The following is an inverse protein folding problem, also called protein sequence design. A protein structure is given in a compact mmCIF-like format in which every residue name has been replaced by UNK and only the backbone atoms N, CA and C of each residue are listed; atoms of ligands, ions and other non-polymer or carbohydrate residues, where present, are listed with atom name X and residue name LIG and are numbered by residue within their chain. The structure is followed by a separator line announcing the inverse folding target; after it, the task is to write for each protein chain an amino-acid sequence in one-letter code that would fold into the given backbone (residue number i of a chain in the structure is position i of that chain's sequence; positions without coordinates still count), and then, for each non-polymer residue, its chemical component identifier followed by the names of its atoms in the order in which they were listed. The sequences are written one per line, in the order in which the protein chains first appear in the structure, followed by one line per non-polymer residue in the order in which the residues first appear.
data_IF_527945186383
#
_entry.id   IF_527945186383
#
_cell.length_a   1.000
_cell.length_b   1.000
_cell.length_c   1.000
_cell.angle_alpha   90.00
_cell.angle_beta   90.00
_cell.angle_gamma   90.00
#
_symmetry.space_group_name_H-M   'P 1'
#
loop_
_entity.id
_entity.type
_entity.pdbx_description
1 polymer ?
#
# COMPACT_ATOMS: atom_id res chain seq x y z
N UNK A 1 30.94 12.14 15.46
CA UNK A 1 29.77 12.42 14.33
C UNK A 1 28.95 11.12 14.87
N UNK A 2 27.84 10.95 15.25
CA UNK A 2 26.87 10.06 15.52
C UNK A 2 26.19 10.10 14.11
N UNK A 3 26.16 9.36 13.07
CA UNK A 3 25.32 9.43 12.06
C UNK A 3 24.39 9.66 12.50
N UNK A 4 23.36 10.41 11.89
CA UNK A 4 21.63 10.83 12.61
C UNK A 4 21.10 9.09 12.22
N UNK A 5 20.52 8.83 13.17
CA UNK A 5 19.67 7.41 13.07
C UNK A 5 18.32 7.70 11.74
N UNK A 6 18.36 6.69 10.60
CA UNK A 6 17.49 7.48 9.82
C UNK A 6 15.78 7.52 10.31
N UNK A 7 15.24 8.54 10.01
CA UNK A 7 13.99 8.38 10.30
C UNK A 7 13.19 7.20 10.38
N UNK A 8 12.39 6.60 12.09
CA UNK A 8 11.66 5.89 11.66
C UNK A 8 10.37 5.92 10.89
N UNK A 9 10.24 5.10 9.87
CA UNK A 9 9.02 4.63 8.79
C UNK A 9 7.74 3.98 10.15
N UNK A 10 6.90 4.49 10.05
CA UNK A 10 5.53 4.08 10.94
C UNK A 10 4.66 2.96 9.61
N UNK A 11 4.39 1.97 9.33
CA UNK A 11 3.71 1.45 8.33
C UNK A 11 1.66 1.32 8.94
N UNK A 12 1.26 2.43 8.54
CA UNK A 12 -0.55 2.88 9.33
C UNK A 12 -1.22 2.10 8.03
N UNK A 13 -1.49 0.73 8.38
CA UNK A 13 -2.82 0.41 7.44
C UNK A 13 -3.94 1.41 8.08
N UNK A 14 -4.96 1.87 7.23
CA UNK A 14 -5.87 3.44 6.80
C UNK A 14 -6.86 2.50 6.47
N UNK A 15 -8.09 2.86 6.90
CA UNK A 15 -9.43 2.47 6.67
C UNK A 15 -9.20 0.85 6.60
N UNK A 16 -9.41 0.18 7.48
CA UNK A 16 -9.05 -1.09 7.66
C UNK A 16 -10.77 -1.72 8.24
N UNK A 17 -10.69 -2.58 7.29
CA UNK A 17 -12.19 -3.09 7.58
C UNK A 17 -12.41 -4.05 9.10
N UNK A 18 -13.48 -4.92 9.29
CA UNK A 18 -13.86 -5.34 10.62
C UNK A 18 -12.87 -6.46 10.88
N UNK A 19 -11.72 -6.68 10.88
CA UNK A 19 -10.71 -7.47 10.32
C UNK A 19 -9.35 -6.70 10.75
N UNK A 20 -8.73 -5.80 11.37
CA UNK A 20 -8.01 -4.89 11.01
C UNK A 20 -6.73 -6.02 10.89
N UNK A 21 -5.98 -7.18 10.53
CA UNK A 21 -5.34 -8.02 10.02
C UNK A 21 -4.73 -8.25 8.51
N UNK A 22 -6.46 -8.15 7.99
CA UNK A 22 -6.31 -7.89 6.85
C UNK A 22 -6.86 -6.49 5.88
N UNK A 23 -6.67 -6.36 4.86
CA UNK A 23 -7.05 -4.82 3.85
C UNK A 23 -6.49 -3.44 4.57
N UNK A 24 -7.33 -2.56 4.63
CA UNK A 24 -6.84 -1.29 4.53
C UNK A 24 -5.79 -0.95 3.68
N UNK A 25 -5.39 0.34 3.21
CA UNK A 25 -4.48 0.85 2.48
C UNK A 25 -3.38 1.10 3.33
N UNK A 26 -2.12 0.78 2.75
CA UNK A 26 -0.92 1.05 3.56
C UNK A 26 -0.38 2.18 3.27
N UNK A 27 0.13 3.32 4.31
CA UNK A 27 0.46 4.32 4.34
C UNK A 27 1.69 4.18 5.77
N UNK A 28 3.00 4.56 4.85
CA UNK A 28 4.25 4.75 5.21
C UNK A 28 3.95 6.17 6.30
N UNK A 29 4.42 6.39 7.33
CA UNK A 29 4.06 7.44 8.06
C UNK A 29 5.56 7.83 8.78
N UNK A 30 6.37 8.94 7.97
CA UNK A 30 7.38 9.40 8.58
C UNK A 30 7.25 10.71 9.24
N UNK A 31 7.47 11.00 11.07
CA UNK A 31 7.48 11.73 12.01
C UNK A 31 9.12 12.52 11.81
N UNK A 32 8.92 13.52 12.11
CA UNK A 32 10.09 14.32 12.56
C UNK A 32 11.15 14.50 11.20
N UNK A 33 10.35 14.66 9.92
CA UNK A 33 11.02 14.72 8.54
C UNK A 33 11.72 15.80 8.42
N UNK A 34 11.76 16.71 9.07
CA UNK A 34 12.25 18.39 8.82
C UNK A 34 13.37 18.38 8.25
N UNK A 35 14.57 17.76 8.45
CA UNK A 35 16.00 16.84 8.33
C UNK A 35 16.19 16.11 6.36
N UNK A 36 15.12 15.95 5.92
CA UNK A 36 15.17 15.01 5.31
C UNK A 36 15.10 15.76 3.57
N UNK A 37 15.47 15.66 2.83
CA UNK A 37 15.65 16.45 1.49
C UNK A 37 14.26 15.81 0.81
N UNK A 38 13.89 16.64 -0.37
CA UNK A 38 12.98 15.78 -1.36
C UNK A 38 13.08 14.43 -2.07
N UNK A 39 14.27 14.47 -2.33
CA UNK A 39 15.21 13.40 -2.91
C UNK A 39 15.05 12.13 -2.14
N UNK A 40 15.65 12.52 -1.07
CA UNK A 40 15.50 11.03 0.25
C UNK A 40 14.14 11.00 0.24
N UNK A 41 13.10 11.83 0.63
CA UNK A 41 11.48 11.46 0.49
C UNK A 41 10.81 10.72 -0.97
N UNK A 42 11.40 10.81 -1.56
CA UNK A 42 11.27 10.03 -2.62
C UNK A 42 11.72 8.83 -3.09
N UNK A 43 13.06 8.56 -2.88
CA UNK A 43 13.90 7.26 -2.54
C UNK A 43 12.86 6.54 -1.60
N UNK A 44 12.70 7.20 -0.73
CA UNK A 44 12.09 6.04 0.84
C UNK A 44 10.83 5.62 0.26
N UNK A 45 9.82 6.49 -0.27
CA UNK A 45 8.70 6.12 -1.24
C UNK A 45 8.68 4.79 -2.11
N UNK A 46 9.59 5.60 -3.03
CA UNK A 46 10.16 4.78 -3.75
C UNK A 46 10.03 3.22 -3.59
N UNK A 47 10.85 3.09 -2.54
CA UNK A 47 11.13 1.69 -1.83
C UNK A 47 10.24 1.40 -1.13
N UNK A 48 9.48 1.34 0.08
CA UNK A 48 7.90 1.05 0.25
C UNK A 48 7.46 0.97 -0.81
N UNK A 49 6.95 1.35 -1.99
CA UNK A 49 6.07 1.22 -2.92
C UNK A 49 4.65 1.27 -2.81
N UNK A 50 4.79 1.81 -1.39
CA UNK A 50 3.22 3.28 -1.08
C UNK A 50 3.03 4.25 -0.95
N UNK A 51 1.98 5.10 -1.29
CA UNK A 51 2.00 6.68 -0.77
C UNK A 51 2.52 6.69 0.38
N UNK A 52 3.11 7.39 0.66
CA UNK A 52 4.36 7.83 2.11
C UNK A 52 3.81 9.26 2.40
N UNK A 53 3.61 9.34 3.50
CA UNK A 53 3.61 10.71 4.44
C UNK A 53 4.84 11.01 4.84
N UNK A 54 5.20 12.72 5.07
CA UNK A 54 6.22 12.66 6.04
C UNK A 54 5.60 14.03 6.35
N UNK A 55 5.59 14.25 8.27
CA UNK A 55 5.09 15.38 8.88
C UNK A 55 6.29 16.30 9.39
N UNK A 56 6.30 17.50 8.88
CA UNK A 56 7.31 18.45 9.07
C UNK A 56 6.39 19.61 10.12
N UNK A 57 7.41 20.19 10.59
CA UNK A 57 7.16 21.35 11.09
C UNK A 57 6.20 22.61 10.12
N UNK A 58 5.19 23.62 10.67
CA UNK A 58 4.63 24.04 9.52
C UNK A 58 5.63 25.22 9.26
N UNK A 59 4.99 25.96 7.72
CA UNK A 59 6.44 26.79 7.42
C UNK A 59 5.48 28.41 7.95
N UNK A 60 4.15 27.82 8.40
CA UNK A 60 3.87 29.28 9.33
C UNK A 60 2.30 29.24 10.16
N UNK A 61 2.29 29.97 11.28
CA UNK A 61 2.45 29.75 12.43
C UNK A 61 0.73 29.50 12.47
N UNK A 62 -0.31 29.72 11.22
CA UNK A 62 -1.66 29.36 11.16
C UNK A 62 -1.76 27.51 11.09
N UNK A 63 -0.68 27.13 10.71
CA UNK A 63 -0.71 25.88 10.93
C UNK A 63 -0.37 24.88 12.01
N UNK A 64 -0.84 23.78 12.67
CA UNK A 64 -0.24 23.44 14.37
C UNK A 64 1.06 22.16 13.46
N UNK A 65 0.71 21.81 11.86
CA UNK A 65 1.84 20.71 11.12
C UNK A 65 1.67 20.92 9.69
N UNK A 66 2.94 20.37 8.73
CA UNK A 66 2.62 20.47 7.68
C UNK A 66 3.06 18.99 7.31
N UNK A 67 2.37 18.78 6.17
CA UNK A 67 2.50 17.04 5.56
C UNK A 67 3.06 17.37 4.31
N UNK A 68 3.80 16.10 3.34
CA UNK A 68 4.09 16.14 2.08
C UNK A 68 3.79 15.08 1.90
N UNK A 69 3.22 14.29 0.75
CA UNK A 69 2.89 13.06 -0.09
C UNK A 69 3.95 12.65 -0.62
N UNK A 70 4.09 11.70 -1.27
CA UNK A 70 4.59 10.58 -2.32
C UNK A 70 4.01 9.55 -2.40
N UNK A 71 3.66 9.76 -4.01
CA UNK A 71 3.92 8.38 -4.48
C UNK A 71 5.38 7.74 -5.00
N UNK A 72 4.97 6.34 -5.59
CA UNK A 72 6.49 5.84 -5.93
C UNK A 72 7.47 6.60 -6.88
N UNK A 73 7.12 7.54 -7.77
CA UNK A 73 7.32 7.99 -8.78
C UNK A 73 7.00 9.95 -8.89
N UNK A 74 6.10 10.48 -7.96
CA UNK A 74 6.42 11.88 -7.70
C UNK A 74 5.62 12.45 -6.34
N UNK A 75 6.00 13.68 -6.23
CA UNK A 75 5.40 14.16 -5.04
C UNK A 75 3.56 14.34 -4.83
N UNK A 76 2.82 14.32 -4.16
CA UNK A 76 1.50 14.48 -4.40
C UNK A 76 0.98 15.83 -3.50
N UNK A 77 0.23 16.34 -3.99
CA UNK A 77 -0.02 17.58 -3.48
C UNK A 77 -1.04 17.29 -2.42
N UNK A 78 -1.71 16.09 -2.31
CA UNK A 78 -2.49 15.82 -0.74
C UNK A 78 -2.92 14.42 -1.02
N UNK A 79 -2.76 13.47 0.34
CA UNK A 79 -3.05 12.33 0.09
C UNK A 79 -3.88 11.85 1.30
N UNK A 80 -5.10 11.49 1.15
CA UNK A 80 -6.44 11.29 2.58
C UNK A 80 -6.39 10.22 3.47
N UNK A 81 -6.41 9.32 2.99
CA UNK A 81 -5.17 8.21 3.83
C UNK A 81 -4.25 7.91 4.31
N UNK A 82 -3.19 8.88 4.12
CA UNK A 82 -1.88 9.14 4.62
C UNK A 82 -2.24 10.09 5.82
N UNK A 83 -3.15 11.22 5.38
CA UNK A 83 -3.20 12.03 6.24
C UNK A 83 -4.01 11.45 7.55
N UNK A 84 -5.25 10.82 7.45
CA UNK A 84 -5.46 10.03 8.65
C UNK A 84 -4.99 9.34 9.29
N UNK A 85 -4.05 8.73 8.88
CA UNK A 85 -2.79 7.46 8.95
C UNK A 85 -1.61 8.54 9.81
N UNK A 86 -1.37 9.42 9.62
CA UNK A 86 -0.24 10.34 10.24
C UNK A 86 -1.04 11.39 11.61
N UNK A 87 -2.69 11.49 11.58
CA UNK A 87 -3.00 11.80 12.68
C UNK A 87 -3.41 10.92 13.67
N UNK A 88 -3.71 9.75 13.08
CA UNK A 88 -3.75 8.69 14.22
C UNK A 88 -2.70 8.28 14.53
N UNK A 89 -1.75 7.78 14.30
CA UNK A 89 -0.40 7.82 14.56
C UNK A 89 0.06 8.89 16.13
N UNK A 90 -0.30 10.28 15.35
CA UNK A 90 0.55 11.38 16.18
C UNK A 90 -0.07 11.22 17.83
N UNK A 91 -1.90 10.88 17.50
CA UNK A 91 -2.93 10.82 18.49
C UNK A 91 -2.34 9.87 19.83
N UNK A 92 -2.30 8.19 18.97
CA UNK A 92 -1.79 6.86 19.68
C UNK A 92 -0.51 7.44 20.49
N UNK A 93 0.44 8.21 19.72
CA UNK A 93 2.13 8.40 20.76
C UNK A 93 1.60 9.87 21.32
N UNK A 94 0.53 10.21 22.14
CA UNK A 94 -0.28 11.58 22.53
C UNK A 94 0.23 12.71 22.35
N UNK A 95 0.59 13.09 20.57
CA UNK A 95 1.32 13.83 20.75
C UNK A 95 0.09 15.17 19.87
N UNK A 96 -0.82 14.50 20.02
CA UNK A 96 -2.21 15.02 19.14
C UNK A 96 -3.41 14.94 19.99
N UNK A 97 -3.97 15.77 20.60
CA UNK A 97 -5.37 15.17 21.24
C UNK A 97 -6.46 14.63 20.95
N UNK A 98 -6.64 15.39 19.26
CA UNK A 98 -7.51 14.65 18.57
C UNK A 98 -8.38 16.02 18.14
N UNK A 99 -8.38 17.48 19.18
CA UNK A 99 -8.91 18.62 18.76
C UNK A 99 -8.85 18.42 17.13
N UNK A 100 -9.82 19.57 16.90
CA UNK A 100 -9.52 20.27 15.47
C UNK A 100 -8.09 21.13 15.09
N UNK A 101 -7.49 20.40 14.22
CA UNK A 101 -6.05 20.75 13.56
C UNK A 101 -6.02 20.85 12.46
N UNK A 102 -5.35 22.37 12.07
CA UNK A 102 -4.98 23.06 10.86
C UNK A 102 -3.75 22.40 10.54
N UNK A 103 -3.93 21.82 9.20
CA UNK A 103 -2.47 21.06 8.23
C UNK A 103 -2.34 22.05 7.36
N UNK A 104 -0.53 22.34 7.03
CA UNK A 104 -0.54 22.46 5.36
C UNK A 104 -0.16 21.71 4.51
N UNK A 105 -0.78 21.68 3.40
CA UNK A 105 -0.20 20.97 2.29
C UNK A 105 -0.18 21.48 1.13
N UNK A 106 0.35 21.09 0.02
CA UNK A 106 0.50 21.55 -1.45
C UNK A 106 -0.89 22.29 -1.99
N UNK A 107 -1.70 20.76 -1.73
CA UNK A 107 -3.44 21.50 -2.30
C UNK A 107 -3.99 22.60 -1.37
N UNK A 108 -3.58 23.37 -0.54
CA UNK A 108 -3.83 24.34 0.73
C UNK A 108 -3.93 23.82 1.95
N UNK A 109 -5.03 24.36 3.23
CA UNK A 109 -5.35 23.75 4.24
C UNK A 109 -6.47 22.70 3.92
N UNK A 110 -5.97 21.69 5.29
CA UNK A 110 -6.62 20.57 5.83
C UNK A 110 -6.80 20.57 6.58
N UNK A 111 -8.33 20.46 7.27
CA UNK A 111 -8.45 20.33 8.95
C UNK A 111 -8.63 18.65 9.50
N UNK A 112 -8.07 18.19 10.57
CA UNK A 112 -8.12 17.40 10.60
C UNK A 112 -9.11 17.42 12.17
N UNK A 113 -9.67 16.03 12.83
CA UNK A 113 -10.80 15.64 14.21
C UNK A 113 -10.52 14.67 14.36
N UNK A 114 -10.80 14.43 15.77
CA UNK A 114 -11.09 12.88 15.98
C UNK A 114 -12.71 12.90 16.91
N UNK A 115 -13.45 12.14 16.04
CA UNK A 115 -14.74 12.05 16.40
C UNK A 115 -15.15 10.73 16.67
N UNK A 116 -15.61 10.17 18.01
CA UNK A 116 -16.24 8.84 17.96
C UNK A 116 -15.44 7.97 18.08
N UNK A 117 -14.12 8.14 18.03
CA UNK A 117 -12.89 7.41 18.30
C UNK A 117 -12.34 7.05 17.20
N UNK A 118 -12.93 7.85 15.85
CA UNK A 118 -12.39 7.65 14.30
C UNK A 118 -11.55 8.99 14.15
N UNK A 119 -10.24 9.23 13.64
CA UNK A 119 -9.77 10.24 12.93
C UNK A 119 -10.20 10.76 11.80
N UNK A 120 -10.53 11.64 11.50
CA UNK A 120 -11.43 12.39 9.78
C UNK A 120 -11.04 13.96 9.35
N UNK A 121 -10.55 13.67 8.23
CA UNK A 121 -9.87 14.79 7.48
C UNK A 121 -11.48 15.93 6.77
N UNK A 122 -11.24 16.79 6.39
CA UNK A 122 -11.93 17.79 5.62
C UNK A 122 -12.12 17.48 4.09
N UNK A 123 -12.87 17.43 3.26
CA UNK A 123 -12.71 17.48 1.70
C UNK A 123 -13.83 18.30 1.59
N UNK A 124 -13.78 19.57 0.45
CA UNK A 124 -14.92 20.47 0.23
C UNK A 124 -15.68 19.61 -0.26
N UNK A 125 -16.66 20.86 -0.74
CA UNK A 125 -17.86 19.70 -1.34
C UNK A 125 -17.80 19.47 -2.74
N UNK A 126 -18.50 18.59 -3.43
CA UNK A 126 -18.00 18.14 -4.36
C UNK A 126 -18.85 19.34 -5.65
N UNK A 127 -18.35 19.45 -6.68
CA UNK A 127 -18.68 19.69 -8.01
C UNK A 127 -18.87 18.37 -8.91
N UNK A 128 -20.48 18.21 -9.35
CA UNK A 128 -20.46 16.97 -9.69
C UNK A 128 -21.21 17.21 -11.01
N UNK A 129 -20.87 16.83 -12.00
CA UNK A 129 -21.28 16.68 -13.73
C UNK A 129 -21.27 15.41 -14.51
N UNK A 130 -22.84 15.71 -15.16
CA UNK A 130 -22.69 14.23 -16.02
C UNK A 130 -22.45 14.00 -16.89
N UNK A 131 -21.47 12.87 -17.35
CA UNK A 131 -21.37 12.92 -18.70
C UNK A 131 -22.15 12.26 -19.76
N UNK A 132 -22.60 13.34 -20.50
CA UNK A 132 -23.75 13.28 -21.56
C UNK A 132 -23.25 12.33 -22.67
N UNK A 133 -21.98 12.48 -23.31
CA UNK A 133 -21.51 12.03 -24.12
C UNK A 133 -21.47 10.02 -24.44
N UNK A 134 -22.17 9.99 -25.19
CA UNK A 134 -22.56 8.06 -25.04
C UNK A 134 -21.49 7.97 -25.17
N UNK A 135 -20.56 8.54 -26.35
CA UNK A 135 -19.52 7.53 -27.25
C UNK A 135 -18.62 7.01 -25.88
N UNK A 136 -18.37 8.03 -25.02
CA UNK A 136 -17.54 8.00 -23.81
C UNK A 136 -17.89 7.05 -23.14
N UNK A 137 -19.50 7.08 -22.84
CA UNK A 137 -19.80 6.22 -22.32
C UNK A 137 -19.62 4.65 -22.11
N UNK A 138 -19.93 4.50 -23.62
CA UNK A 138 -19.46 3.37 -23.99
C UNK A 138 -17.78 3.03 -23.85
N UNK A 139 -16.81 3.36 -24.65
CA UNK A 139 -15.52 3.28 -24.36
C UNK A 139 -15.50 3.36 -22.63
N UNK A 140 -15.92 3.56 -21.40
CA UNK A 140 -16.13 3.68 -19.60
C UNK A 140 -16.52 2.19 -19.45
N UNK A 141 -17.55 1.59 -20.65
CA UNK A 141 -17.68 0.25 -20.51
C UNK A 141 -17.28 -0.84 -20.95
N UNK A 142 -16.68 -0.63 -22.29
CA UNK A 142 -15.12 -1.50 -22.83
C UNK A 142 -13.81 -1.20 -21.90
N UNK A 143 -14.06 0.08 -21.22
CA UNK A 143 -12.69 0.01 -20.79
C UNK A 143 -12.57 -0.93 -19.68
N UNK A 144 -13.35 -1.12 -18.49
CA UNK A 144 -14.24 -2.26 -17.51
C UNK A 144 -14.53 -3.07 -17.78
N UNK A 145 -14.62 -3.63 -19.55
CA UNK A 145 -14.73 -5.17 -19.77
C UNK A 145 -16.24 -5.71 -19.50
N UNK A 146 -17.25 -4.43 -19.67
CA UNK A 146 -18.96 -4.60 -19.87
C UNK A 146 -19.44 -4.67 -20.93
N UNK A 147 -20.56 -4.87 -21.10
CA UNK A 147 -21.48 -4.07 -22.14
C UNK A 147 -22.06 -2.74 -21.33
N UNK A 148 -22.35 -1.67 -22.55
CA UNK A 148 -22.39 -0.46 -22.45
C UNK A 148 -23.71 -0.78 -21.38
N UNK A 149 -24.91 -1.55 -21.92
CA UNK A 149 -26.52 -1.33 -21.05
C UNK A 149 -26.32 -2.16 -19.54
N UNK A 150 -24.87 -2.24 -18.98
CA UNK A 150 -24.61 -2.90 -17.59
C UNK A 150 -24.42 -1.58 -16.87
N UNK A 151 -24.09 -0.27 -17.70
CA UNK A 151 -24.28 0.69 -16.71
C UNK A 151 -25.68 1.35 -16.52
N UNK A 152 -25.75 1.67 -15.04
CA UNK A 152 -27.01 1.30 -14.11
C UNK A 152 -27.02 3.38 -14.53
N UNK A 153 -28.33 4.13 -14.76
CA UNK A 153 -28.14 5.25 -14.86
C UNK A 153 -26.98 6.33 -15.46
N UNK A 154 -27.25 7.37 -15.24
CA UNK A 154 -26.11 8.37 -15.64
C UNK A 154 -24.58 7.98 -15.20
N UNK A 155 -23.92 8.07 -15.86
CA UNK A 155 -21.94 8.37 -15.50
C UNK A 155 -22.12 9.76 -14.93
N UNK A 156 -21.76 9.96 -13.84
CA UNK A 156 -21.10 11.67 -12.92
C UNK A 156 -19.43 11.50 -12.76
N UNK A 157 -19.16 12.55 -13.42
CA UNK A 157 -17.43 13.22 -13.43
C UNK A 157 -18.00 14.18 -12.00
N UNK A 158 -17.41 13.72 -10.48
CA UNK A 158 -17.46 14.08 -9.20
C UNK A 158 -16.11 14.74 -8.68
N UNK A 159 -16.22 15.61 -7.96
CA UNK A 159 -14.67 16.38 -7.95
C UNK A 159 -14.97 17.23 -6.55
N UNK A 160 -13.91 16.65 -5.23
CA UNK A 160 -14.00 17.29 -3.72
C UNK A 160 -12.29 18.13 -4.03
N UNK A 161 -11.35 17.28 -4.28
CA UNK A 161 -9.92 17.90 -4.48
C UNK A 161 -9.62 17.70 -5.87
N UNK A 162 -10.13 16.23 -6.55
CA UNK A 162 -9.79 15.56 -8.00
C UNK A 162 -11.03 14.96 -8.58
N UNK A 163 -11.08 15.43 -9.89
CA UNK A 163 -12.49 14.65 -10.76
C UNK A 163 -12.30 13.45 -10.26
N UNK A 164 -13.46 12.41 -9.77
CA UNK A 164 -13.41 10.72 -10.15
C UNK A 164 -14.68 10.54 -11.40
N UNK A 165 -14.91 9.36 -12.29
CA UNK A 165 -15.69 9.17 -12.87
C UNK A 165 -16.62 8.14 -12.31
N UNK A 166 -17.65 8.42 -12.10
CA UNK A 166 -18.36 7.53 -10.87
C UNK A 166 -19.23 6.58 -12.29
N UNK A 167 -19.09 5.56 -12.32
CA UNK A 167 -19.96 4.69 -12.96
C UNK A 167 -20.85 3.52 -12.28
N UNK A 168 -22.06 3.63 -11.72
CA UNK A 168 -23.17 2.40 -11.12
C UNK A 168 -23.15 1.05 -11.94
N UNK A 169 -23.04 0.00 -11.58
CA UNK A 169 -23.21 -0.91 -11.39
C UNK A 169 -24.44 -1.68 -10.64
N UNK A 170 -24.52 -2.75 -11.63
CA UNK A 170 -26.24 -3.41 -11.09
C UNK A 170 -25.88 -4.11 -9.68
N UNK A 171 -25.05 -4.54 -9.64
CA UNK A 171 -23.82 -5.43 -7.90
C UNK A 171 -22.94 -5.66 -7.65
N UNK A 172 -23.09 -6.13 -6.82
CA UNK A 172 -21.69 -6.41 -6.43
C UNK A 172 -20.61 -7.32 -6.90
N UNK A 173 -21.30 -7.99 -7.58
CA UNK A 173 -20.94 -9.45 -8.73
C UNK A 173 -20.64 -8.94 -9.85
N UNK A 174 -20.89 -8.21 -10.18
CA UNK A 174 -20.48 -7.23 -11.37
C UNK A 174 -19.25 -6.47 -11.53
N UNK A 175 -19.69 -5.72 -9.98
CA UNK A 175 -18.21 -4.93 -9.77
C UNK A 175 -16.95 -5.68 -9.53
N UNK A 176 -17.33 -7.07 -8.98
CA UNK A 176 -15.99 -7.26 -8.82
C UNK A 176 -15.35 -8.44 -9.83
N UNK A 177 -16.44 -8.99 -10.65
CA UNK A 177 -16.24 -9.36 -11.58
C UNK A 177 -15.47 -8.55 -13.30
N UNK A 178 -15.42 -7.15 -12.91
CA UNK A 178 -14.91 -6.01 -13.78
C UNK A 178 -13.05 -6.89 -13.97
N UNK A 179 -13.14 -6.78 -15.90
CA UNK A 179 -11.96 -7.27 -16.57
C UNK A 179 -11.58 -6.00 -17.11
N UNK A 180 -11.07 -5.06 -16.14
CA UNK A 180 -10.39 -3.68 -17.15
C UNK A 180 -9.13 -4.01 -17.72
N UNK A 181 -9.71 -3.27 -19.17
CA UNK A 181 -8.25 -3.04 -19.89
C UNK A 181 -7.29 -1.79 -19.31
N UNK A 182 -6.24 -1.99 -18.41
CA UNK A 182 -5.70 -0.90 -18.12
C UNK A 182 -4.75 0.06 -19.16
N UNK A 183 -3.96 -0.81 -20.20
CA UNK A 183 -3.72 -0.04 -21.13
C UNK A 183 -5.08 1.61 -22.21
N UNK A 184 -5.93 1.23 -21.45
CA UNK A 184 -6.94 2.11 -21.78
C UNK A 184 -7.05 3.48 -20.61
N UNK A 185 -6.98 2.99 -19.32
CA UNK A 185 -7.16 3.45 -18.36
C UNK A 185 -6.62 5.58 -18.45
N UNK A 186 -5.61 5.24 -18.94
CA UNK A 186 -5.01 6.73 -18.82
C UNK A 186 -5.36 7.74 -20.13
N UNK A 187 -5.54 7.41 -21.09
CA UNK A 187 -5.99 8.02 -22.19
C UNK A 187 -7.72 8.27 -22.18
N UNK A 188 -8.63 7.40 -21.58
CA UNK A 188 -10.11 7.69 -21.29
C UNK A 188 -10.04 8.60 -20.31
N UNK A 189 -8.92 8.66 -19.30
CA UNK A 189 -9.24 9.53 -17.83
C UNK A 189 -8.65 11.03 -18.44
N UNK A 190 -7.69 11.38 -19.38
CA UNK A 190 -7.65 12.20 -19.92
C UNK A 190 -8.84 12.94 -20.63
N UNK A 191 -9.38 11.92 -21.49
CA UNK A 191 -10.62 13.12 -22.22
C UNK A 191 -11.84 12.54 -21.42
N UNK A 192 -12.27 12.42 -20.30
CA UNK A 192 -13.12 12.55 -18.73
C UNK A 192 -12.64 13.72 -18.42
N UNK A 193 -11.09 14.21 -18.38
CA UNK A 193 -10.99 15.19 -17.28
C UNK A 193 -11.28 14.72 -16.18
N UNK A 194 -10.62 13.41 -16.20
CA UNK A 194 -10.84 12.70 -14.71
C UNK A 194 -9.14 11.89 -14.39
N UNK A 195 -9.55 11.53 -12.55
CA UNK A 195 -8.05 11.36 -12.69
C UNK A 195 -8.31 9.48 -12.27
N UNK A 196 -9.24 9.33 -12.27
CA UNK A 196 -9.55 7.82 -12.47
C UNK A 196 -10.88 7.33 -12.48
N UNK A 197 -11.37 6.02 -12.64
CA UNK A 197 -12.39 5.54 -13.12
C UNK A 197 -12.79 4.88 -11.70
N UNK A 198 -14.01 4.67 -11.11
CA UNK A 198 -14.60 4.76 -9.78
C UNK A 198 -15.75 4.24 -10.04
N UNK A 199 -15.99 2.86 -10.64
CA UNK A 199 -17.13 1.80 -10.50
C UNK A 199 -17.96 1.34 -9.31
N UNK A 200 -19.10 1.54 -9.24
CA UNK A 200 -19.60 1.46 -7.28
C UNK A 200 -20.83 0.25 -7.77
N UNK A 201 -21.29 -0.31 -6.77
CA UNK A 201 -22.56 -1.11 -6.60
C UNK A 201 -23.22 -0.76 -4.98
N UNK A 202 -24.28 -0.08 -5.33
CA UNK A 202 -25.04 0.07 -4.05
C UNK A 202 -25.06 -1.42 -3.37
N UNK A 203 -24.86 -1.60 -2.29
CA UNK A 203 -25.07 -2.87 -0.94
C UNK A 203 -26.32 -2.60 -0.26
N UNK A 204 -27.09 -3.09 -0.14
CA UNK A 204 -28.03 -3.13 0.67
C UNK A 204 -28.09 -2.16 2.15
N UNK A 205 -29.00 -0.64 2.04
CA UNK A 205 -28.99 0.37 2.47
C UNK A 205 -30.47 1.12 2.45
N UNK A 206 -31.24 0.56 3.16
CA UNK A 206 -32.79 1.75 3.72
C UNK A 206 -32.26 1.94 5.18
N UNK A 207 -31.91 3.33 5.19
CA UNK A 207 -31.60 4.04 6.65
C UNK A 207 -30.67 5.17 6.25
N UNK A 208 -30.18 5.97 7.49
CA UNK A 208 -29.29 6.67 7.86
C UNK A 208 -27.92 6.48 7.02
N UNK A 209 -27.59 4.92 6.59
CA UNK A 209 -26.18 4.76 7.09
C UNK A 209 -26.99 3.90 5.49
N UNK A 210 -25.95 4.64 4.22
CA UNK A 210 -25.94 3.89 2.97
C UNK A 210 -24.44 3.00 2.91
N UNK A 211 -24.16 1.52 3.26
CA UNK A 211 -23.34 1.16 1.95
C UNK A 211 -22.81 0.53 1.01
N UNK A 212 -21.66 1.18 0.31
CA UNK A 212 -21.33 1.15 -1.42
C UNK A 212 -20.41 0.50 -1.52
N UNK A 213 -19.81 -0.65 -1.94
CA UNK A 213 -18.94 -1.53 -2.74
C UNK A 213 -18.57 -0.75 -3.99
N UNK A 214 -17.10 -0.49 -3.66
CA UNK A 214 -16.10 0.31 -5.03
C UNK A 214 -15.05 -0.09 -5.34
N UNK A 215 -14.63 -0.06 -6.43
CA UNK A 215 -13.18 -0.57 -7.01
C UNK A 215 -12.60 1.13 -7.49
N UNK A 216 -11.44 1.28 -7.56
CA UNK A 216 -10.65 2.59 -7.67
C UNK A 216 -9.59 2.41 -8.91
N UNK A 217 -9.61 2.71 -10.38
CA UNK A 217 -8.77 2.28 -11.05
C UNK A 217 -8.08 3.72 -11.87
N UNK A 218 -6.93 4.24 -11.32
CA UNK A 218 -6.23 5.80 -10.93
C UNK A 218 -5.66 5.72 -12.91
N UNK A 219 -5.68 6.93 -12.86
CA UNK A 219 -4.79 7.38 -14.01
C UNK A 219 -3.64 7.22 -14.70
N UNK A 220 -2.85 7.26 -13.40
CA UNK A 220 -1.37 7.02 -13.53
C UNK A 220 -0.97 7.26 -11.82
N UNK A 221 -1.28 6.54 -10.93
CA UNK A 221 -0.50 6.01 -9.70
C UNK A 221 0.29 5.17 -9.49
N UNK A 222 0.88 4.64 -10.69
CA UNK A 222 2.25 3.32 -10.55
C UNK A 222 1.45 2.30 -10.46
N UNK A 223 0.46 1.93 -9.72
CA UNK A 223 -0.24 0.75 -9.75
C UNK A 223 -2.09 0.26 -10.41
N UNK A 224 -2.61 -0.17 -10.65
CA UNK A 224 -3.45 -0.52 -11.87
C UNK A 224 -4.92 -0.29 -10.88
N UNK A 225 -4.87 -0.86 -9.66
CA UNK A 225 -5.99 -0.46 -8.53
C UNK A 225 -5.21 -0.02 -7.41
N UNK A 226 -6.22 0.84 -6.29
CA UNK A 226 -6.18 1.52 -5.56
C UNK A 226 -7.06 0.71 -4.35
N UNK A 227 -6.39 -0.01 -3.28
CA UNK A 227 -7.12 -0.64 -1.72
C UNK A 227 -8.50 0.61 -1.01
N UNK A 228 -8.11 1.41 -1.21
CA UNK A 228 -9.03 2.85 -0.20
C UNK A 228 -8.53 3.93 -0.87
N UNK A 229 -9.39 4.84 -1.28
CA UNK A 229 -9.38 5.98 -1.75
C UNK A 229 -10.20 6.98 -1.60
N UNK A 230 -9.77 7.65 -0.26
CA UNK A 230 -10.74 9.18 0.65
C UNK A 230 -11.39 9.82 -0.13
N UNK A 231 -10.72 10.67 -1.30
CA UNK A 231 -11.25 11.61 -2.05
C UNK A 231 -11.82 11.10 -3.01
N UNK A 232 -12.17 9.53 -3.38
CA UNK A 232 -12.99 8.79 -4.32
C UNK A 232 -14.51 8.63 -3.73
N UNK A 233 -14.01 8.09 -2.57
CA UNK A 233 -15.91 7.52 -1.29
C UNK A 233 -16.23 9.00 -1.27
N UNK A 234 -15.39 10.28 -1.10
CA UNK A 234 -15.92 11.45 -0.60
C UNK A 234 -16.88 12.05 -2.05
N UNK A 235 -16.06 11.86 -2.97
CA UNK A 235 -16.76 12.53 -4.73
C UNK A 235 -17.86 11.17 -4.85
N UNK A 236 -17.78 9.97 -4.92
CA UNK A 236 -19.09 9.00 -4.60
C UNK A 236 -20.51 9.83 -4.09
N UNK A 237 -20.13 10.16 -2.51
CA UNK A 237 -21.11 10.52 -1.32
C UNK A 237 -21.87 11.30 -1.82
N UNK A 238 -21.33 12.54 -2.09
CA UNK A 238 -21.74 13.64 -3.04
C UNK A 238 -22.57 13.19 -4.76
N UNK A 239 -21.91 12.46 -5.18
CA UNK A 239 -22.54 11.87 -6.89
C UNK A 239 -23.98 11.18 -5.88
N UNK A 240 -23.99 10.31 -5.40
CA UNK A 240 -25.14 9.80 -4.44
C UNK A 240 -26.43 10.62 -4.31
N UNK A 241 -26.05 11.76 -3.47
CA UNK A 241 -26.70 12.95 -3.24
C UNK A 241 -27.06 13.33 -4.47
N UNK A 242 -26.32 13.47 -5.02
CA UNK A 242 -26.69 14.27 -6.64
C UNK A 242 -27.68 13.82 -7.29
N UNK A 243 -27.67 12.47 -6.99
CA UNK A 243 -28.45 11.36 -8.08
C UNK A 243 -30.07 11.25 -7.06
N UNK A 244 -30.23 11.60 -5.71
CA UNK A 244 -31.21 11.54 -4.65
C UNK A 244 -31.22 9.91 -4.15
N UNK A 245 -30.21 8.82 -4.13
CA UNK A 245 -30.06 7.82 -3.97
C UNK A 245 -29.91 8.04 -2.28
N UNK A 246 -29.21 8.99 -1.86
CA UNK A 246 -29.14 9.77 -0.42
C UNK A 246 -29.77 10.42 0.06
N UNK A 247 -30.24 10.66 1.83
CA UNK A 247 -31.01 12.17 1.71
C UNK A 247 -30.42 13.15 2.19
N UNK A 248 -31.12 14.50 2.18
CA UNK A 248 -30.15 15.28 2.62
C UNK A 248 -30.33 15.98 3.74
N UNK A 249 -30.29 15.05 4.67
CA UNK A 249 -29.78 15.32 6.11
C UNK A 249 -28.50 14.64 6.06
N UNK A 250 -27.83 15.20 7.32
CA UNK A 250 -26.48 14.65 7.97
C UNK A 250 -26.75 13.16 8.09
N UNK A 251 -25.84 12.43 7.24
CA UNK A 251 -25.71 11.26 7.02
C UNK A 251 -23.99 10.64 7.12
N UNK A 252 -23.90 9.33 6.88
CA UNK A 252 -22.35 8.40 6.87
C UNK A 252 -22.83 7.58 5.66
N UNK A 253 -22.02 8.03 4.70
CA UNK A 253 -21.89 6.85 3.76
C UNK A 253 -20.68 6.19 4.01
N UNK A 254 -20.78 4.59 3.73
CA UNK A 254 -19.50 3.56 4.05
C UNK A 254 -19.44 3.42 2.61
N UNK A 255 -18.06 3.41 2.61
CA UNK A 255 -17.38 2.56 0.92
C UNK A 255 -16.08 1.71 1.00
N UNK A 256 -17.25 0.58 0.77
CA UNK A 256 -16.36 -0.34 0.80
C UNK A 256 -15.24 -0.78 -0.13
N UNK A 257 -14.19 -0.72 -0.03
CA UNK A 257 -13.28 -0.87 -1.67
C UNK A 257 -12.32 -2.02 -1.10
N UNK A 258 -11.49 -2.26 -2.41
CA UNK A 258 -10.05 -3.54 -2.16
C UNK A 258 -10.59 -5.15 -1.78
N UNK A 259 -11.95 -5.17 -1.94
CA UNK A 259 -12.17 -6.47 -1.32
C UNK A 259 -11.80 -7.45 -3.42
N UNK A 260 -11.85 -6.87 -4.00
CA UNK A 260 -11.53 -7.80 -5.22
C UNK A 260 -10.19 -7.61 -5.49
N UNK A 261 -9.29 -6.82 -4.22
CA UNK A 261 -7.54 -7.11 -4.30
C UNK A 261 -6.83 -7.99 -3.72
N UNK A 262 -8.38 -8.34 -2.38
CA UNK A 262 -8.07 -9.13 -1.14
C UNK A 262 -7.56 -8.11 -0.09
N UNK A 263 -7.58 -6.88 -0.15
CA UNK A 263 -7.32 -5.95 1.22
C UNK A 263 -8.62 -5.09 1.18
N UNK A 264 -9.95 -5.43 1.66
CA UNK A 264 -10.96 -4.40 2.14
C UNK A 264 -10.52 -3.39 2.97
N UNK A 265 -11.34 -2.94 2.40
CA UNK A 265 -11.15 -1.76 3.45
C UNK A 265 -12.56 -0.94 3.42
N UNK A 266 -12.92 -0.14 4.40
CA UNK A 266 -13.93 0.66 4.78
C UNK A 266 -13.64 2.20 5.24
N UNK A 267 -14.29 3.11 3.74
CA UNK A 267 -14.08 4.44 4.15
C UNK A 267 -15.43 4.84 4.85
N UNK A 268 -15.43 5.81 5.84
CA UNK A 268 -16.93 6.71 6.12
C UNK A 268 -16.86 7.99 5.79
N UNK A 269 -17.54 8.14 5.14
CA UNK A 269 -17.90 9.67 4.39
C UNK A 269 -19.19 10.54 5.60
N UNK A 270 -18.56 11.53 6.37
CA UNK A 270 -19.88 12.23 7.01
C UNK A 270 -20.24 13.08 5.96
N UNK A 271 -21.60 13.42 5.20
CA UNK A 271 -22.36 14.00 4.43
C UNK A 271 -23.10 15.03 5.22
N UNK A 272 -22.71 16.53 5.22
CA UNK A 272 -23.64 17.49 6.37
C UNK A 272 -25.10 17.24 5.50
N UNK A 273 -25.76 18.00 6.64
CA UNK A 273 -27.12 18.21 5.89
C UNK A 273 -27.26 19.21 4.83
N UNK A 274 -28.35 19.48 3.87
CA UNK A 274 -27.70 20.26 2.64
C UNK A 274 -27.54 21.59 2.92
N UNK A 275 -28.68 22.12 4.10
CA UNK A 275 -28.00 23.61 4.69
C UNK A 275 -26.69 23.42 5.30
N UNK A 276 -25.80 22.95 5.46
CA UNK A 276 -24.56 23.23 5.62
C UNK A 276 -23.86 22.86 4.61
N UNK A 277 -24.10 22.30 3.63
CA UNK A 277 -23.68 21.48 2.78
C UNK A 277 -21.91 22.50 2.04
N UNK A 278 -22.09 23.66 1.94
CA UNK A 278 -20.84 24.13 1.88
C UNK A 278 -19.59 24.36 2.62
N UNK A 279 -20.01 23.44 3.76
CA UNK A 279 -18.87 23.39 4.60
C UNK A 279 -17.88 22.05 4.20
N UNK A 280 -18.68 21.34 3.05
CA UNK A 280 -17.58 20.39 2.64
C UNK A 280 -17.94 18.33 2.97
N UNK A 281 -16.95 17.61 3.27
CA UNK A 281 -17.61 16.41 3.90
C UNK A 281 -16.75 15.97 4.65
N UNK A 282 -16.61 14.92 5.69
CA UNK A 282 -15.62 14.33 6.70
C UNK A 282 -15.19 13.02 6.01
N UNK A 283 -14.12 12.54 5.95
CA UNK A 283 -13.24 11.12 5.71
C UNK A 283 -12.44 10.60 6.38
N UNK A 284 -12.94 9.89 6.89
CA UNK A 284 -12.30 8.66 7.97
C UNK A 284 -12.52 7.25 8.00
N UNK A 285 -11.73 6.47 9.04
CA UNK A 285 -12.16 5.63 9.27
C UNK A 285 -11.01 4.84 10.42
N UNK A 286 -11.31 3.42 10.29
CA UNK A 286 -10.34 2.77 10.99
C UNK A 286 -8.66 2.50 10.48
N UNK A 287 -8.20 2.53 11.39
CA UNK A 287 -6.71 2.61 11.09
C UNK A 287 -5.90 1.23 12.66
N UNK A 288 -4.81 0.60 11.79
CA UNK A 288 -4.11 0.00 12.74
C UNK A 288 -2.65 -0.27 12.53
N UNK A 289 -1.44 -0.30 12.69
CA UNK A 289 0.01 -0.24 13.15
C UNK A 289 0.66 -1.45 12.62
N UNK A 290 1.01 -1.66 11.14
CA UNK A 290 1.74 -2.28 10.85
C UNK A 290 3.21 -3.11 12.30
N UNK A 291 3.32 -4.14 11.90
CA UNK A 291 4.81 -4.17 12.84
C UNK A 291 5.84 -3.60 11.89
N UNK A 292 7.04 -3.37 12.48
CA UNK A 292 7.94 -2.23 11.61
C UNK A 292 8.86 -3.14 11.07
N UNK A 293 9.21 -4.72 11.33
CA UNK A 293 9.85 -5.61 10.33
C UNK A 293 9.42 -5.66 9.34
N UNK A 294 7.81 -6.13 9.19
CA UNK A 294 7.76 -5.80 7.57
C UNK A 294 7.67 -4.53 6.94
N UNK A 295 7.74 -3.58 7.53
CA UNK A 295 8.25 -2.18 6.80
C UNK A 295 9.68 -2.11 6.56
N UNK A 296 10.31 -2.77 7.63
CA UNK A 296 11.83 -2.82 6.94
C UNK A 296 12.32 -3.62 6.15
N UNK A 297 11.36 -4.41 6.13
CA UNK A 297 11.92 -5.79 4.59
C UNK A 297 11.29 -5.22 3.17
N UNK A 298 9.92 -4.18 3.39
CA UNK A 298 9.76 -3.40 2.19
C UNK A 298 10.73 -2.47 1.61
N UNK A 299 11.18 -1.81 2.89
CA UNK A 299 12.24 -0.16 2.45
C UNK A 299 13.57 -1.01 1.91
N UNK A 300 14.15 -1.55 2.63
CA UNK A 300 15.35 -2.20 1.99
C UNK A 300 15.31 -3.13 1.31
N UNK A 301 13.98 -3.76 0.76
CA UNK A 301 14.06 -4.83 -0.51
C UNK A 301 12.74 -4.18 -1.39
N UNK A 302 12.50 -3.85 -1.89
CA UNK A 302 11.17 -3.27 -2.22
C UNK A 302 10.45 -4.63 -3.22
N UNK A 303 9.12 -4.78 -2.75
CA UNK A 303 8.33 -5.79 -3.41
C UNK A 303 8.87 -6.24 -4.80
N UNK A 304 9.32 -6.91 -5.70
CA UNK A 304 9.07 -7.14 -7.06
C UNK A 304 7.67 -7.67 -7.22
N UNK A 305 7.41 -7.62 -8.30
CA UNK A 305 6.16 -8.13 -9.02
C UNK A 305 5.83 -10.17 -8.83
N UNK A 306 6.87 -10.70 -8.68
CA UNK A 306 6.69 -12.06 -8.67
C UNK A 306 7.31 -12.88 -7.42
N UNK A 307 6.28 -13.52 -6.91
CA UNK A 307 6.20 -14.39 -5.52
C UNK A 307 7.68 -15.52 -5.60
N UNK A 308 7.86 -15.86 -4.57
CA UNK A 308 8.73 -16.72 -4.53
C UNK A 308 7.49 -18.19 -3.82
N UNK A 309 7.07 -19.13 -5.41
CA UNK A 309 6.26 -20.46 -5.12
C UNK A 309 7.75 -20.95 -5.61
N UNK A 310 7.49 -22.26 -4.74
CA UNK A 310 8.21 -23.79 -4.59
C UNK A 310 7.84 -24.19 -6.51
N UNK A 311 9.01 -24.01 -7.02
CA UNK A 311 9.20 -24.46 -8.62
C UNK A 311 9.58 -26.49 -8.89
N UNK A 312 8.56 -26.61 -7.88
CA UNK A 312 8.19 -28.15 -7.62
C UNK A 312 6.87 -28.74 -6.46
N UNK A 313 7.26 -29.70 -6.45
CA UNK A 313 6.25 -30.49 -5.76
C UNK A 313 6.60 -30.47 -4.06
N UNK A 314 6.75 -29.49 -3.45
CA UNK A 314 7.04 -29.49 -2.07
C UNK A 314 6.73 -28.08 -1.00
N UNK A 315 6.20 -28.02 -0.39
CA UNK A 315 6.17 -26.83 0.39
C UNK A 315 6.94 -25.94 0.84
N UNK A 316 6.41 -24.65 0.74
CA UNK A 316 8.03 -23.55 1.06
C UNK A 316 8.20 -23.49 2.24
N UNK A 317 7.30 -23.97 3.58
CA UNK A 317 7.81 -23.96 4.65
C UNK A 317 7.57 -25.39 5.56
N UNK A 318 8.31 -26.44 6.38
CA UNK A 318 7.96 -26.94 7.55
C UNK A 318 7.99 -26.89 8.93
N UNK A 319 7.09 -27.42 9.45
CA UNK A 319 7.13 -27.24 10.97
C UNK A 319 7.06 -28.01 11.53
N UNK A 320 7.77 -27.77 13.14
CA UNK A 320 8.56 -28.63 13.96
C UNK A 320 8.11 -27.94 15.14
N UNK A 321 7.56 -28.02 15.94
CA UNK A 321 7.36 -27.59 17.82
C UNK A 321 8.12 -26.27 17.77
N UNK A 322 7.12 -25.26 17.11
CA UNK A 322 7.67 -23.63 16.75
C UNK A 322 8.78 -23.51 15.79
N UNK A 323 9.59 -24.12 15.64
CA UNK A 323 10.30 -24.16 14.40
C UNK A 323 10.08 -24.36 13.04
N UNK A 324 10.09 -23.39 12.02
CA UNK A 324 10.13 -23.74 10.52
C UNK A 324 11.22 -23.61 9.99
N UNK A 325 11.02 -24.42 8.85
CA UNK A 325 12.16 -25.23 7.72
C UNK A 325 11.77 -24.34 6.39
N UNK A 326 12.56 -23.62 5.96
CA UNK A 326 12.17 -23.19 4.41
C UNK A 326 12.75 -24.25 3.52
N UNK A 327 12.12 -24.49 2.62
CA UNK A 327 12.65 -24.69 1.09
C UNK A 327 13.87 -23.92 0.90
N UNK A 328 14.87 -24.75 -0.31
CA UNK A 328 15.89 -23.05 -0.92
C UNK A 328 14.99 -22.51 -1.91
N UNK A 329 15.65 -21.37 -1.94
CA UNK A 329 15.34 -20.38 -2.48
C UNK A 329 16.24 -19.80 -3.48
N UNK A 330 16.44 -19.69 -5.18
CA UNK A 330 17.13 -18.83 -5.94
C UNK A 330 16.67 -17.63 -5.66
N UNK A 331 17.69 -16.68 -5.89
CA UNK A 331 17.94 -14.97 -5.80
C UNK A 331 17.28 -14.86 -7.11
N UNK A 332 16.08 -13.62 -6.98
CA UNK A 332 15.85 -13.64 -8.18
C UNK A 332 15.59 -11.61 -8.05
N UNK A 333 15.85 -11.25 -9.19
CA UNK A 333 15.18 -9.61 -9.55
C UNK A 333 14.63 -9.76 -10.65
N UNK A 334 13.17 -8.79 -10.73
CA UNK A 334 12.66 -8.10 -11.95
C UNK A 334 11.72 -9.66 -12.65
N UNK A 335 11.96 -10.55 -11.50
CA UNK A 335 10.86 -12.27 -11.87
C UNK A 335 12.04 -12.89 -12.24
N UNK A 336 13.54 -12.54 -12.79
CA UNK A 336 14.21 -13.37 -13.32
C UNK A 336 15.65 -13.59 -12.17
N UNK A 337 16.16 -14.93 -12.79
CA UNK A 337 17.29 -15.42 -11.58
C UNK A 337 18.59 -14.71 -12.52
N UNK A 338 18.83 -14.57 -10.83
CA UNK A 338 20.18 -14.01 -10.97
C UNK A 338 21.28 -14.89 -11.49
N UNK A 339 21.90 -15.13 -12.46
CA UNK A 339 22.72 -16.48 -12.82
C UNK A 339 24.30 -16.48 -12.26
N UNK A 340 24.61 -17.22 -11.81
CA UNK A 340 25.98 -18.00 -11.68
C UNK A 340 26.69 -18.66 -13.38
N UNK A 341 27.62 -19.11 -12.58
CA UNK A 341 28.70 -19.56 -11.44
C UNK A 341 29.55 -18.23 -11.30
N UNK A 342 29.40 -17.88 -9.95
CA UNK A 342 30.32 -17.13 -9.60
C UNK A 342 32.09 -17.74 -9.59
N UNK A 343 32.83 -16.54 -10.41
CA UNK A 343 33.90 -16.92 -10.69
C UNK A 343 35.13 -16.27 -9.76
N UNK A 344 35.33 -15.39 -9.39
CA UNK A 344 36.11 -14.25 -8.92
C UNK A 344 35.35 -13.19 -8.12
N UNK A 345 36.55 -12.22 -7.47
CA UNK A 345 36.14 -11.20 -6.67
C UNK A 345 34.72 -10.13 -7.46
N UNK A 346 34.89 -9.94 -8.66
CA UNK A 346 34.43 -9.13 -9.33
C UNK A 346 32.86 -9.87 -9.48
N UNK A 347 32.60 -10.97 -9.32
CA UNK A 347 31.02 -11.36 -9.17
C UNK A 347 31.14 -11.30 -7.68
N UNK A 348 31.39 -10.92 -6.79
CA UNK A 348 30.48 -11.08 -5.33
C UNK A 348 29.75 -10.17 -5.03
N UNK A 349 29.33 -9.06 -5.98
CA UNK A 349 28.21 -7.90 -6.07
C UNK A 349 27.23 -8.83 -6.13
N UNK A 350 27.27 -9.31 -7.30
CA UNK A 350 25.96 -10.17 -7.90
C UNK A 350 25.91 -10.88 -6.78
N UNK A 351 26.74 -12.18 -6.23
CA UNK A 351 26.54 -13.07 -5.54
C UNK A 351 25.71 -12.17 -4.24
N UNK A 352 26.09 -11.20 -3.46
CA UNK A 352 25.11 -10.70 -2.74
C UNK A 352 24.26 -10.34 -3.38
N UNK A 353 23.36 -10.05 -4.13
CA UNK A 353 21.90 -9.39 -4.74
C UNK A 353 21.49 -10.74 -5.15
N UNK A 354 22.33 -11.89 -5.54
CA UNK A 354 21.40 -12.92 -5.20
C UNK A 354 21.15 -13.35 -3.92
N UNK A 355 21.72 -13.71 -2.80
CA UNK A 355 21.82 -13.98 -1.33
C UNK A 355 20.81 -13.13 -0.77
N UNK A 356 20.69 -11.80 -0.95
CA UNK A 356 20.11 -10.71 -0.38
C UNK A 356 18.40 -11.27 -0.91
N UNK A 357 18.26 -11.19 -2.35
CA UNK A 357 17.01 -11.27 -3.47
C UNK A 357 16.19 -12.76 -2.80
N UNK A 358 16.94 -13.84 -2.20
CA UNK A 358 16.64 -15.32 -2.10
C UNK A 358 16.02 -14.78 -0.65
N UNK A 359 16.65 -14.45 0.90
CA UNK A 359 16.41 -13.96 2.00
C UNK A 359 15.10 -12.85 1.83
N UNK A 360 15.47 -11.71 0.72
CA UNK A 360 14.04 -11.32 0.85
C UNK A 360 12.83 -11.93 0.93
N UNK A 361 12.73 -13.16 -0.31
CA UNK A 361 11.81 -13.72 -0.98
C UNK A 361 11.18 -14.23 0.47
N UNK A 362 11.87 -15.33 0.71
CA UNK A 362 11.73 -16.12 2.25
C UNK A 362 10.88 -15.56 3.53
N UNK A 363 11.24 -14.36 3.58
CA UNK A 363 10.83 -13.33 4.50
C UNK A 363 9.45 -13.20 4.33
N UNK A 364 9.50 -12.67 2.73
CA UNK A 364 7.88 -12.55 2.50
C UNK A 364 6.82 -13.37 2.53
N UNK A 365 7.42 -14.47 1.99
CA UNK A 365 6.66 -16.17 1.99
C UNK A 365 6.20 -16.32 3.69
N UNK A 366 7.32 -16.28 4.36
CA UNK A 366 6.98 -16.77 6.04
C UNK A 366 5.92 -15.05 6.46
N UNK A 367 6.18 -13.97 6.31
CA UNK A 367 4.95 -13.09 6.32
C UNK A 367 3.43 -13.42 5.96
N UNK A 368 3.76 -13.89 4.65
CA UNK A 368 2.11 -14.55 3.83
C UNK A 368 1.37 -15.73 5.14
N UNK A 369 2.60 -16.50 5.24
CA UNK A 369 1.75 -17.37 5.93
C UNK A 369 1.38 -17.19 7.82
N UNK A 370 2.38 -16.30 8.35
CA UNK A 370 2.15 -15.98 9.64
C UNK A 370 1.16 -14.64 9.72
N UNK A 371 0.90 -14.01 8.85
CA UNK A 371 0.42 -12.58 8.82
C UNK A 371 1.13 -11.66 9.20
N UNK A 372 2.17 -11.57 9.58
CA UNK A 372 3.36 -10.78 10.28
C UNK A 372 4.59 -11.27 10.53
N UNK A 373 5.76 -10.80 10.29
CA UNK A 373 7.54 -10.72 11.01
C UNK A 373 7.61 -10.73 12.44
N UNK A 374 6.70 -9.70 12.85
CA UNK A 374 6.72 -10.18 14.36
C UNK A 374 6.32 -10.98 15.25
N UNK A 375 5.54 -11.94 14.60
CA UNK A 375 5.74 -13.39 14.92
C UNK A 375 7.24 -13.91 15.20
N UNK A 376 7.93 -14.06 13.91
CA UNK A 376 9.52 -14.40 13.75
C UNK A 376 10.37 -14.13 15.43
N UNK A 377 10.65 -15.08 15.95
CA UNK A 377 11.21 -14.63 17.09
C UNK A 377 12.51 -14.10 16.76
N UNK A 378 13.54 -15.01 15.75
CA UNK A 378 14.37 -15.26 15.40
C UNK A 378 14.26 -15.41 14.40
N UNK A 379 15.84 -15.60 13.49
CA UNK A 379 16.17 -16.62 12.63
C UNK A 379 17.31 -17.35 13.27
N UNK A 380 17.30 -18.63 13.32
CA UNK A 380 18.09 -19.59 13.80
C UNK A 380 19.55 -20.15 13.31
N UNK A 381 19.30 -20.45 11.91
CA UNK A 381 20.08 -20.91 11.04
C UNK A 381 19.96 -20.53 9.30
N UNK A 382 20.72 -19.99 8.49
CA UNK A 382 20.96 -18.97 7.86
C UNK A 382 21.73 -20.46 6.97
N UNK A 383 21.41 -21.14 5.63
CA UNK A 383 22.24 -21.82 5.15
C UNK A 383 22.38 -21.36 3.60
N UNK A 384 23.34 -20.70 3.25
CA UNK A 384 23.62 -20.32 1.39
C UNK A 384 24.54 -21.55 0.96
N UNK A 385 23.77 -21.70 -0.47
CA UNK A 385 24.50 -22.38 -1.30
C UNK A 385 25.00 -21.39 -2.23
N UNK A 386 26.17 -21.15 -2.86
CA UNK A 386 26.78 -20.78 -4.31
C UNK A 386 27.02 -21.33 -5.21
N UNK A 387 26.65 -21.12 -6.44
CA UNK A 387 27.08 -21.77 -7.48
C UNK A 387 28.30 -20.95 -8.02
N UNK A 388 29.45 -21.78 -7.61
CA UNK A 388 30.96 -21.20 -8.15
C UNK A 388 31.79 -22.24 -8.76
N UNK A 389 32.44 -21.63 -9.49
CA UNK A 389 33.80 -21.85 -10.15
C UNK A 389 34.74 -22.40 -9.40
N UNK A 390 36.21 -23.46 -9.62
CA UNK A 390 36.35 -23.64 -8.63
C UNK A 390 37.80 -23.01 -7.82
N UNK A 391 38.01 -21.86 -8.28
CA UNK A 391 38.37 -20.94 -7.79
C UNK A 391 38.30 -19.82 -6.42
N UNK A 392 36.82 -19.84 -6.56
CA UNK A 392 35.96 -18.68 -5.83
C UNK A 392 36.24 -18.87 -4.79
N UNK A 393 36.66 -18.03 -3.39
CA UNK A 393 36.78 -17.89 -1.98
C UNK A 393 36.31 -17.04 -1.70
N UNK A 394 35.42 -15.71 -1.92
CA UNK A 394 34.72 -15.30 -1.38
C UNK A 394 33.23 -15.53 -0.96
N UNK A 395 32.74 -16.46 -0.43
CA UNK A 395 31.97 -17.18 0.03
C UNK A 395 30.89 -16.49 1.30
N UNK A 396 31.67 -16.11 2.16
CA UNK A 396 31.10 -15.58 3.65
C UNK A 396 31.10 -13.96 3.31
N UNK A 397 31.65 -13.32 2.09
CA UNK A 397 31.38 -12.13 2.07
C UNK A 397 30.46 -12.28 0.64
N UNK A 398 30.08 -12.72 0.28
CA UNK A 398 28.63 -12.72 -0.25
C UNK A 398 27.27 -13.04 0.29
N UNK A 399 27.72 -13.99 1.69
CA UNK A 399 26.29 -14.37 2.36
C UNK A 399 26.41 -13.35 3.70
N UNK A 400 27.56 -12.20 3.88
CA UNK A 400 27.45 -11.50 4.63
C UNK A 400 25.92 -10.11 4.23
N UNK A 401 26.29 -9.99 3.24
CA UNK A 401 24.97 -9.21 2.67
C UNK A 401 23.77 -9.77 3.19
N UNK A 402 23.60 -11.10 2.99
CA UNK A 402 22.12 -11.67 3.38
C UNK A 402 22.08 -11.75 5.47
N UNK A 403 23.64 -11.65 5.76
CA UNK A 403 23.17 -11.52 7.43
C UNK A 403 22.84 -10.35 7.72
N UNK A 404 23.33 -9.03 6.64
CA UNK A 404 23.33 -8.17 7.00
C UNK A 404 21.73 -7.40 7.18
N UNK A 405 20.96 -8.05 5.90
CA UNK A 405 19.47 -7.83 5.44
C UNK A 405 18.88 -8.42 6.96
N UNK A 406 18.77 -9.75 7.87
CA UNK A 406 18.46 -10.43 8.33
C UNK A 406 18.66 -9.25 10.17
N UNK A 407 20.26 -8.90 9.95
CA UNK A 407 20.11 -7.80 11.15
C UNK A 407 19.80 -6.15 11.21
N UNK A 408 19.03 -6.06 9.49
CA UNK A 408 18.35 -4.61 9.62
C UNK A 408 16.99 -5.14 9.82
N UNK A 409 16.03 -5.91 9.60
CA UNK A 409 14.75 -6.53 9.21
C UNK A 409 14.95 -6.42 11.39
N UNK A 410 15.55 -7.34 11.61
CA UNK A 410 14.77 -7.87 12.94
C UNK A 410 16.12 -7.55 14.33
N UNK A 411 16.88 -6.27 14.15
CA UNK A 411 17.55 -5.44 15.54
C UNK A 411 18.07 -6.27 16.44
N UNK A 412 16.61 -6.55 16.88
CA UNK A 412 16.49 -7.18 18.56
C UNK A 412 17.08 -8.21 18.72
N UNK A 413 17.01 -9.09 17.53
CA UNK A 413 17.10 -10.52 17.44
C UNK A 413 18.79 -10.96 16.89
N UNK A 414 19.23 -11.99 18.16
CA UNK A 414 20.62 -12.89 17.52
C UNK A 414 20.75 -12.91 15.91
N UNK A 415 22.18 -12.80 15.42
CA UNK A 415 22.43 -13.23 14.43
C UNK A 415 22.62 -15.15 14.06
N UNK A 416 21.80 -15.36 12.96
CA UNK A 416 21.48 -16.90 13.14
C UNK A 416 23.01 -17.52 12.76
N UNK A 417 23.31 -18.63 13.12
CA UNK A 417 24.17 -19.73 13.32
C UNK A 417 24.23 -19.81 11.41
N UNK A 418 25.13 -19.51 10.81
CA UNK A 418 25.17 -19.87 9.20
C UNK A 418 26.19 -20.74 8.88
N UNK A 419 25.23 -21.12 7.61
CA UNK A 419 26.65 -22.49 6.64
C UNK A 419 26.66 -21.81 5.13
N UNK A 420 27.94 -21.69 4.73
CA UNK A 420 28.36 -21.30 3.32
C UNK A 420 28.85 -22.15 2.41
N UNK A 421 28.11 -22.73 1.35
CA UNK A 421 29.32 -23.65 0.77
C UNK A 421 29.10 -23.32 -0.84
N UNK A 422 30.14 -23.71 -1.49
CA UNK A 422 29.66 -23.92 -3.28
C UNK A 422 29.44 -25.29 -3.55
N UNK A 423 28.62 -25.04 -4.43
CA UNK A 423 28.29 -25.95 -5.32
C UNK A 423 28.65 -25.97 -7.37
N UNK A 424 28.31 -27.03 -7.61
CA UNK A 424 28.41 -26.94 -8.95
C UNK A 424 27.75 -26.54 -9.87
N UNK A 425 26.18 -26.55 -9.08
CA UNK A 425 25.07 -26.25 -10.36
C UNK A 425 23.72 -25.91 -8.71
N UNK A 426 23.32 -24.99 -9.66
CA UNK A 426 22.03 -24.53 -8.41
C UNK A 426 20.73 -24.71 -9.42
N UNK A 427 19.10 -24.82 -9.02
CA UNK A 427 17.83 -24.43 -9.93
C UNK A 427 18.35 -23.30 -11.02
N UNK A 428 17.74 -23.64 -12.03
CA UNK A 428 18.02 -22.56 -13.10
C UNK A 428 19.30 -21.80 -13.49
N UNK A 429 20.13 -22.50 -13.05
CA UNK A 429 21.73 -21.77 -12.59
C UNK A 429 21.44 -20.09 -11.81
N UNK A 430 21.31 -20.34 -10.82
CA UNK A 430 20.91 -19.62 -9.79
C UNK A 430 22.28 -19.19 -9.14
N UNK A 431 22.99 -17.84 -9.18
CA UNK A 431 24.39 -18.05 -8.68
C UNK A 431 24.17 -17.95 -6.69
N UNK A 432 22.99 -17.68 -6.30
CA UNK A 432 23.14 -18.20 -4.89
C UNK A 432 21.31 -19.16 -4.64
N UNK A 433 21.66 -19.91 -3.71
CA UNK A 433 20.51 -20.25 -3.36
C UNK A 433 19.99 -20.49 -1.92
N UNK A 434 19.18 -20.23 -0.80
CA UNK A 434 19.09 -19.83 0.35
C UNK A 434 18.16 -20.03 1.12
N UNK A 435 17.96 -21.13 2.19
CA UNK A 435 17.14 -21.79 2.92
C UNK A 435 17.74 -20.87 4.65
N UNK A 436 16.69 -20.97 5.37
CA UNK A 436 16.84 -20.42 6.82
C UNK A 436 15.74 -21.61 7.69
N UNK A 437 15.99 -21.19 9.18
CA UNK A 437 15.02 -21.59 9.82
C UNK A 437 14.73 -20.89 10.90
N UNK A 438 13.97 -20.80 11.06
CA UNK A 438 12.62 -19.66 12.04
C UNK A 438 12.13 -20.47 13.57
N UNK A 439 12.45 -19.49 14.09
CA UNK A 439 12.08 -19.65 15.65
C UNK A 439 9.99 -18.61 15.37
N UNK A 440 9.41 -19.40 16.01
CA UNK A 440 7.90 -18.08 15.57
C UNK A 440 7.31 -18.25 16.99
N UNK A 441 7.09 -17.28 17.49
CA UNK A 441 6.20 -16.85 18.52
C UNK A 441 4.91 -17.82 18.59
N UNK A 442 4.34 -17.88 19.07
CA UNK A 442 2.43 -18.40 19.56
C UNK A 442 1.88 -17.46 19.44
#
# INVERSE_FOLDING_TARGET
MTTPRPPHAHNIRVFVGSDPRIGGNPAPVWLDADELSTAQMQEYTRRSGHESVFVLKPATPAHALRMRYFVPNHEMEMCGHATVGALWLLHRRGEWDGSPIAIETLSGTVTGRRVDGTVQISQPRAVVEEVRQQALVEEIARCLGIDAASVVGSVLNAATSRVKTLVRLADTTQLHGLRVDFARVESLCERLGSTGLYPYALSDGKGEVCTVSARQFPKSSGYPEDAATGIAAAALAWGLRHLGLVGTDALTVTVRQGEAMGSPSAIHVGLPSEAMAQEGCRVGGECCEEPPEDLRLDVLCPPEAARASPSGTYATFSMMGGLWHSSGVVGRENGEVIAGPLRGPDDVERGQRAAVAAVAALLRAAREELGSLSRVARVVALNGYLQTGGDFAEHAKVMDAASDLLRQVFPEAPLPARTTVGVASLPRGGAAEVSFTLEVRD
#
